data_IF_852023182904
#
_entry.id   IF_852023182904
#
_cell.length_a   1.000
_cell.length_b   1.000
_cell.length_c   1.000
_cell.angle_alpha   90.00
_cell.angle_beta   90.00
_cell.angle_gamma   90.00
#
_symmetry.space_group_name_H-M   'P 1'
#
loop_
_entity.id
_entity.type
_entity.pdbx_description
1 polymer ?
#
# COMPACT_ATOMS: atom_id res chain seq x y z
N UNK A 1 48.47 56.46 -32.45
CA UNK A 1 47.81 55.64 -31.97
C UNK A 1 47.32 55.64 -30.65
N UNK A 2 46.47 56.94 -30.67
CA UNK A 2 45.53 56.73 -29.60
C UNK A 2 45.25 56.80 -28.32
N UNK A 3 45.43 57.75 -27.48
CA UNK A 3 44.05 58.23 -26.51
C UNK A 3 43.08 56.96 -25.82
N UNK A 4 42.53 56.95 -25.11
CA UNK A 4 42.56 58.05 -23.48
C UNK A 4 42.21 57.02 -22.41
N UNK A 5 42.27 57.29 -21.43
CA UNK A 5 41.04 58.23 -20.48
C UNK A 5 39.68 57.15 -20.08
N UNK A 6 39.76 57.17 -18.59
CA UNK A 6 38.61 56.87 -17.67
C UNK A 6 38.19 55.40 -17.89
N UNK A 7 37.15 54.98 -17.08
CA UNK A 7 36.84 55.45 -15.33
C UNK A 7 36.48 54.04 -14.56
N UNK A 8 36.58 54.22 -13.19
CA UNK A 8 35.99 53.84 -12.18
C UNK A 8 34.53 53.42 -12.41
N UNK A 9 33.58 52.13 -12.73
CA UNK A 9 32.48 52.34 -11.74
C UNK A 9 31.97 50.74 -12.49
N UNK A 10 31.56 50.06 -10.98
CA UNK A 10 30.19 49.36 -10.23
C UNK A 10 29.78 48.24 -11.65
N UNK A 11 29.79 46.92 -10.88
CA UNK A 11 28.92 45.93 -10.95
C UNK A 11 28.70 45.09 -9.59
N UNK A 12 28.37 45.14 -8.53
CA UNK A 12 27.93 44.33 -7.74
C UNK A 12 26.72 43.44 -8.58
N UNK A 13 27.28 42.31 -9.08
CA UNK A 13 26.01 41.24 -9.53
C UNK A 13 26.34 40.10 -8.46
N UNK A 14 25.20 40.28 -7.46
CA UNK A 14 24.62 39.19 -7.06
C UNK A 14 25.06 37.61 -7.30
N UNK A 15 25.76 36.83 -5.53
CA UNK A 15 26.20 35.85 -5.70
C UNK A 15 24.31 35.48 -5.99
N UNK A 16 24.56 34.36 -7.10
CA UNK A 16 23.59 33.76 -7.75
C UNK A 16 24.03 32.21 -7.48
N UNK A 17 23.72 31.52 -6.56
CA UNK A 17 24.04 30.30 -6.42
C UNK A 17 24.52 29.37 -8.05
N UNK A 18 25.54 29.12 -8.15
CA UNK A 18 25.63 27.88 -8.84
C UNK A 18 26.17 26.63 -8.20
N UNK A 19 25.76 25.60 -8.00
CA UNK A 19 26.06 24.23 -7.54
C UNK A 19 27.33 23.67 -8.46
N UNK A 20 28.27 23.32 -7.68
CA UNK A 20 29.32 23.04 -8.44
C UNK A 20 29.29 21.31 -9.03
N UNK A 21 29.31 21.72 -10.28
CA UNK A 21 29.45 20.14 -11.29
C UNK A 21 30.87 19.75 -10.85
N UNK A 22 30.36 18.41 -9.92
CA UNK A 22 31.44 17.33 -10.09
C UNK A 22 32.10 16.86 -11.28
N UNK A 23 34.14 16.68 -11.11
CA UNK A 23 34.21 16.10 -12.45
C UNK A 23 34.46 14.84 -12.90
N UNK A 24 34.12 14.69 -14.17
CA UNK A 24 33.29 13.75 -14.99
C UNK A 24 34.14 12.33 -15.00
N UNK A 25 35.67 12.17 -14.38
CA UNK A 25 35.68 10.91 -14.30
C UNK A 25 35.36 9.83 -13.44
N UNK A 26 35.78 10.54 -12.42
CA UNK A 26 35.87 9.84 -11.11
C UNK A 26 34.76 9.50 -9.97
N UNK A 27 33.59 10.05 -10.04
CA UNK A 27 32.19 9.59 -9.78
C UNK A 27 31.56 8.83 -10.47
N UNK A 28 32.63 8.20 -11.83
CA UNK A 28 31.60 7.88 -13.07
C UNK A 28 31.55 6.33 -12.92
N UNK A 29 32.07 5.00 -12.14
CA UNK A 29 32.09 3.74 -12.10
C UNK A 29 31.00 3.24 -11.11
N UNK A 30 31.63 2.39 -10.36
CA UNK A 30 31.10 1.75 -8.92
C UNK A 30 30.35 3.21 -8.05
N UNK A 31 30.59 3.85 -8.20
CA UNK A 31 29.86 4.96 -7.54
C UNK A 31 28.86 5.51 -9.07
N UNK A 32 28.97 5.25 -10.07
CA UNK A 32 27.81 5.49 -10.89
C UNK A 32 27.14 4.68 -11.13
N UNK A 33 27.24 3.21 -11.00
CA UNK A 33 26.15 2.48 -11.01
C UNK A 33 25.43 2.22 -9.33
N UNK A 34 26.05 2.63 -8.63
CA UNK A 34 24.92 2.93 -7.09
C UNK A 34 24.39 3.94 -7.30
N UNK A 35 25.10 5.44 -7.74
CA UNK A 35 24.50 6.72 -7.60
C UNK A 35 23.63 6.19 -8.82
N UNK A 36 23.78 5.93 -10.06
CA UNK A 36 22.71 6.05 -10.99
C UNK A 36 21.27 5.39 -10.78
N UNK A 37 21.69 3.98 -9.94
CA UNK A 37 20.27 3.14 -9.44
C UNK A 37 19.48 3.80 -8.69
N UNK A 38 20.28 4.56 -7.58
CA UNK A 38 19.51 5.44 -6.22
C UNK A 38 18.70 6.31 -6.79
N UNK A 39 19.62 7.47 -7.65
CA UNK A 39 19.36 8.56 -7.91
C UNK A 39 17.97 8.31 -9.00
N UNK A 40 17.99 7.35 -9.89
CA UNK A 40 16.91 7.07 -10.94
C UNK A 40 15.84 6.48 -10.01
N UNK A 41 15.88 6.02 -9.04
CA UNK A 41 15.05 5.21 -8.24
C UNK A 41 14.06 6.64 -6.75
N UNK A 42 15.22 7.75 -6.31
CA UNK A 42 14.77 8.73 -6.10
C UNK A 42 15.50 10.08 -6.35
N UNK A 43 14.63 10.86 -7.50
CA UNK A 43 14.84 11.67 -8.17
C UNK A 43 14.56 12.58 -7.11
N UNK A 44 15.36 14.25 -6.97
CA UNK A 44 15.02 15.16 -6.24
C UNK A 44 15.60 15.26 -4.52
N UNK A 45 16.18 13.63 -4.07
CA UNK A 45 16.61 13.75 -3.12
C UNK A 45 18.33 13.31 -2.73
N UNK A 46 18.83 14.23 -1.64
CA UNK A 46 19.94 14.35 -1.58
C UNK A 46 20.40 13.30 -0.63
N UNK A 47 21.32 12.45 -1.21
CA UNK A 47 21.97 11.20 -0.50
C UNK A 47 23.99 11.03 -0.37
N UNK A 48 24.08 9.72 0.34
CA UNK A 48 25.32 9.62 0.58
C UNK A 48 25.29 8.06 0.15
N UNK A 49 25.97 7.63 -1.10
CA UNK A 49 26.66 6.12 -1.35
C UNK A 49 27.63 6.11 -1.18
N UNK A 50 27.85 4.79 -0.57
CA UNK A 50 29.04 4.16 0.08
C UNK A 50 28.79 2.14 -0.80
N UNK A 51 29.91 1.24 -0.95
CA UNK A 51 29.57 -0.07 -1.50
C UNK A 51 30.27 -0.80 -1.13
N UNK A 52 29.53 -1.49 -0.11
CA UNK A 52 30.53 -2.70 0.81
C UNK A 52 30.72 -4.40 -0.14
N UNK A 53 31.75 -4.77 -0.01
CA UNK A 53 31.56 -6.36 -0.58
C UNK A 53 30.27 -7.07 0.59
N UNK A 54 29.57 -7.97 -0.23
CA UNK A 54 28.86 -8.80 0.66
C UNK A 54 29.84 -9.76 1.89
N UNK A 55 29.34 -9.77 3.17
CA UNK A 55 30.00 -10.71 3.48
C UNK A 55 30.43 -12.34 3.53
N UNK A 56 29.46 -13.14 2.45
CA UNK A 56 29.21 -14.00 2.48
C UNK A 56 28.12 -14.91 3.33
N UNK A 57 27.25 -14.02 4.47
CA UNK A 57 26.68 -14.44 5.52
C UNK A 57 25.44 -13.94 5.72
N UNK A 58 25.86 -13.05 6.07
CA UNK A 58 24.74 -12.18 6.60
C UNK A 58 23.63 -11.38 5.36
N UNK A 59 22.26 -11.11 5.91
CA UNK A 59 21.87 -10.03 4.67
C UNK A 59 22.17 -8.40 4.06
N UNK A 60 21.63 -8.59 3.03
CA UNK A 60 22.18 -7.11 2.65
C UNK A 60 21.90 -5.97 3.84
N UNK A 61 20.91 -5.76 4.17
CA UNK A 61 20.43 -4.63 5.18
C UNK A 61 21.27 -4.87 6.67
N UNK A 62 21.39 -6.23 6.88
CA UNK A 62 22.77 -6.66 8.70
C UNK A 62 23.70 -5.91 7.58
N UNK A 63 24.23 -6.14 6.46
CA UNK A 63 25.56 -6.01 6.51
C UNK A 63 25.66 -4.43 6.26
N UNK A 64 24.59 -3.57 5.77
CA UNK A 64 24.81 -1.87 5.17
C UNK A 64 24.55 -1.32 6.94
N UNK A 65 23.85 -1.99 7.98
CA UNK A 65 23.82 -1.00 9.30
C UNK A 65 24.93 -1.85 10.27
N UNK A 66 25.48 -2.70 10.10
CA UNK A 66 26.39 -3.15 11.00
C UNK A 66 27.99 -2.65 10.37
N UNK A 67 28.76 -2.49 9.42
CA UNK A 67 30.02 -2.22 8.61
C UNK A 67 29.96 -0.83 8.56
N UNK A 68 29.04 -0.40 7.95
CA UNK A 68 28.64 1.10 7.74
C UNK A 68 28.35 2.10 9.00
N UNK A 69 27.30 1.90 9.09
CA UNK A 69 26.42 2.47 10.91
C UNK A 69 24.93 2.39 10.57
N UNK A 70 23.90 2.16 11.78
CA UNK A 70 22.70 1.65 11.89
C UNK A 70 21.58 2.84 11.50
N UNK A 71 22.00 3.86 10.37
CA UNK A 71 21.39 4.48 9.76
C UNK A 71 21.48 4.36 8.13
N UNK A 72 22.39 3.59 7.79
CA UNK A 72 22.61 2.82 6.41
C UNK A 72 21.35 1.75 6.00
N UNK A 73 21.56 1.94 4.83
CA UNK A 73 20.20 0.62 4.28
C UNK A 73 20.31 0.59 2.62
N UNK A 74 20.50 -0.99 2.67
CA UNK A 74 20.93 -1.94 1.35
C UNK A 74 19.97 -1.16 0.16
N UNK A 75 20.08 -1.11 -0.94
CA UNK A 75 19.99 -0.26 -2.30
C UNK A 75 19.55 -1.15 -3.19
N UNK A 76 20.76 -2.12 -3.63
CA UNK A 76 21.14 -3.00 -4.69
C UNK A 76 22.15 -3.80 -3.97
N UNK A 77 22.40 -5.03 -4.75
CA UNK A 77 23.35 -5.79 -4.59
C UNK A 77 23.85 -5.92 -6.54
N UNK A 78 24.93 -6.07 -6.61
CA UNK A 78 25.50 -5.93 -7.87
C UNK A 78 26.60 -6.96 -8.02
N UNK A 79 26.39 -8.24 -8.42
CA UNK A 79 27.06 -9.30 -9.13
C UNK A 79 28.80 -8.57 -9.64
N UNK A 80 30.37 -8.84 -9.42
CA UNK A 80 31.23 -8.46 -10.14
C UNK A 80 32.47 -8.50 -9.82
N UNK A 81 33.57 -9.06 -10.21
CA UNK A 81 34.77 -8.91 -9.68
C UNK A 81 35.73 -8.09 -9.79
N UNK A 82 35.39 -6.92 -10.51
CA UNK A 82 36.01 -5.53 -11.10
C UNK A 82 36.07 -4.44 -10.41
N UNK A 83 35.42 -4.03 -8.98
CA UNK A 83 34.89 -2.72 -8.84
C UNK A 83 36.46 -1.58 -8.48
N UNK A 84 37.04 -2.46 -7.89
CA UNK A 84 39.07 -2.22 -7.98
C UNK A 84 39.59 -2.05 -9.43
N UNK A 85 39.38 -2.08 -10.51
CA UNK A 85 39.84 -1.76 -11.46
C UNK A 85 39.93 -0.65 -12.46
N UNK A 86 40.96 -0.19 -13.02
CA UNK A 86 41.37 0.88 -13.57
C UNK A 86 40.09 0.64 -14.98
N UNK A 87 39.48 1.89 -15.75
CA UNK A 87 38.44 2.22 -16.61
C UNK A 87 39.75 2.39 -17.83
N UNK A 88 39.81 1.03 -18.32
CA UNK A 88 41.22 0.86 -19.96
C UNK A 88 40.16 0.93 -20.92
N UNK A 89 38.66 0.76 -21.29
CA UNK A 89 37.92 0.94 -22.60
C UNK A 89 36.90 -0.38 -22.37
N UNK A 90 37.53 -1.21 -21.84
CA UNK A 90 36.82 -3.22 -21.61
C UNK A 90 35.14 -2.31 -21.37
N UNK A 91 34.61 -3.02 -22.47
CA UNK A 91 33.08 -3.36 -22.10
C UNK A 91 32.37 -4.19 -21.27
N UNK A 92 31.77 -3.65 -20.17
CA UNK A 92 31.03 -3.99 -18.89
C UNK A 92 29.51 -4.47 -19.06
N UNK A 93 29.30 -5.13 -19.93
CA UNK A 93 27.65 -5.32 -20.13
C UNK A 93 27.41 -6.41 -19.97
N UNK A 94 28.74 -7.17 -19.99
CA UNK A 94 28.70 -9.01 -19.66
C UNK A 94 29.28 -9.27 -18.22
N UNK A 95 29.48 -7.80 -17.49
CA UNK A 95 30.21 -8.77 -16.21
C UNK A 95 29.07 -8.38 -14.95
N UNK A 96 27.71 -7.32 -15.18
CA UNK A 96 26.46 -7.33 -14.04
C UNK A 96 25.12 -8.00 -14.17
N UNK A 97 25.40 -8.49 -12.92
CA UNK A 97 23.91 -8.31 -12.44
C UNK A 97 23.44 -7.54 -11.24
N UNK A 98 22.57 -7.32 -11.71
CA UNK A 98 21.85 -6.36 -10.33
C UNK A 98 20.45 -6.69 -10.11
N UNK A 99 20.42 -6.94 -8.37
CA UNK A 99 19.22 -7.38 -8.04
C UNK A 99 18.77 -5.92 -7.06
N UNK A 100 17.69 -6.21 -6.96
CA UNK A 100 17.00 -4.83 -6.21
C UNK A 100 15.82 -5.11 -5.27
N UNK A 101 16.08 -6.74 -4.41
CA UNK A 101 15.65 -7.00 -3.53
C UNK A 101 16.57 -8.20 -2.91
N UNK A 102 16.49 -8.19 -1.56
CA UNK A 102 17.30 -9.19 -0.80
C UNK A 102 16.59 -10.71 -1.16
N UNK A 103 14.90 -10.58 -1.97
CA UNK A 103 14.91 -12.00 -2.31
C UNK A 103 15.64 -12.45 -3.68
N UNK A 104 14.89 -11.20 -4.16
CA UNK A 104 16.20 -11.95 -5.84
C UNK A 104 17.64 -12.15 -5.22
N UNK A 105 18.32 -10.61 -4.45
CA UNK A 105 19.36 -11.87 -4.54
C UNK A 105 19.55 -13.22 -3.85
N UNK A 106 18.92 -13.63 -2.69
CA UNK A 106 18.57 -14.67 -2.04
C UNK A 106 18.66 -15.72 -3.25
N UNK A 107 18.08 -15.64 -4.10
CA UNK A 107 17.88 -16.60 -5.50
C UNK A 107 19.01 -16.75 -5.93
N UNK A 108 19.89 -15.51 -6.47
CA UNK A 108 20.73 -15.74 -7.62
C UNK A 108 22.33 -15.63 -6.41
N UNK A 109 22.38 -15.30 -5.23
CA UNK A 109 23.66 -15.23 -4.58
C UNK A 109 24.92 -16.50 -4.90
N UNK A 110 24.55 -17.34 -4.47
CA UNK A 110 25.19 -18.80 -5.32
C UNK A 110 25.99 -18.88 -6.50
N UNK A 111 25.01 -18.49 -7.47
CA UNK A 111 25.68 -18.45 -8.70
C UNK A 111 26.65 -16.87 -9.52
N UNK A 112 26.93 -16.71 -8.24
CA UNK A 112 28.20 -15.48 -8.84
C UNK A 112 29.42 -15.70 -7.57
N UNK A 113 30.57 -14.83 -8.33
CA UNK A 113 31.78 -15.07 -7.70
C UNK A 113 31.90 -14.11 -6.75
N UNK A 114 30.91 -12.60 -6.90
CA UNK A 114 31.84 -12.01 -5.92
C UNK A 114 30.47 -11.04 -5.36
N UNK A 115 29.92 -10.78 -4.80
CA UNK A 115 28.55 -9.64 -4.55
C UNK A 115 29.36 -8.35 -4.52
N UNK A 116 28.22 -7.34 -4.11
CA UNK A 116 28.50 -6.01 -3.59
C UNK A 116 26.95 -5.32 -3.29
N UNK A 117 26.96 -4.91 -2.21
CA UNK A 117 25.96 -3.72 -1.63
C UNK A 117 26.02 -2.38 -2.14
N UNK A 118 25.42 -2.03 -2.57
CA UNK A 118 25.35 -0.67 -2.41
C UNK A 118 24.51 -0.20 -1.36
N UNK A 119 25.03 0.84 -0.51
CA UNK A 119 24.65 1.21 0.49
C UNK A 119 24.12 2.89 0.29
N UNK A 120 22.82 3.51 1.23
CA UNK A 120 22.79 4.61 1.44
C UNK A 120 22.07 5.00 2.29
N UNK A 121 22.11 6.57 3.05
CA UNK A 121 21.52 6.90 3.92
C UNK A 121 19.68 7.38 3.84
N UNK A 122 19.70 6.25 2.63
CA UNK A 122 17.80 6.52 2.32
C UNK A 122 17.27 5.41 2.49
N UNK A 123 16.22 5.14 3.15
CA UNK A 123 15.79 4.04 3.16
C UNK A 123 15.78 2.62 2.37
N UNK A 124 15.72 1.42 2.87
CA UNK A 124 15.87 -0.07 1.90
C UNK A 124 15.14 0.51 1.14
N UNK A 125 15.41 -0.31 0.04
CA UNK A 125 14.64 -1.07 -1.30
C UNK A 125 13.18 -0.11 -1.44
N UNK A 126 13.54 1.33 -1.56
CA UNK A 126 12.47 2.43 -2.20
C UNK A 126 11.00 1.55 -2.09
N UNK A 127 10.25 1.28 -1.27
CA UNK A 127 8.93 1.50 -1.00
C UNK A 127 8.68 2.67 -0.64
N UNK A 128 8.31 3.95 -1.04
CA UNK A 128 7.86 5.17 -0.64
C UNK A 128 6.88 4.08 0.31
N UNK A 129 6.95 4.70 1.63
CA UNK A 129 6.25 4.68 2.83
C UNK A 129 4.65 5.00 2.62
N UNK A 130 4.68 6.20 2.08
CA UNK A 130 4.09 6.99 0.98
C UNK A 130 4.05 7.29 0.28
N UNK A 131 3.32 7.27 -0.69
CA UNK A 131 3.94 8.21 -2.12
C UNK A 131 2.28 9.08 -2.65
N UNK A 132 2.15 10.24 -2.66
CA UNK A 132 1.21 10.92 -3.43
C UNK A 132 1.68 11.06 -4.90
N UNK A 133 0.41 10.70 -5.89
CA UNK A 133 0.63 10.59 -7.06
C UNK A 133 0.29 12.40 -7.66
N UNK A 134 0.17 12.99 -8.65
CA UNK A 134 0.14 14.11 -9.35
C UNK A 134 -1.62 14.23 -9.36
N UNK A 135 -2.42 13.09 -9.60
CA UNK A 135 -3.83 13.49 -9.56
C UNK A 135 -4.11 13.23 -8.17
N UNK A 136 -3.55 13.89 -6.75
CA UNK A 136 -3.77 13.63 -4.96
C UNK A 136 -3.61 12.16 -4.32
N UNK A 137 -3.87 11.16 -5.15
CA UNK A 137 -3.93 9.66 -4.58
C UNK A 137 -3.04 9.21 -3.91
N UNK A 138 -3.06 8.64 -2.94
CA UNK A 138 -2.10 8.64 -1.73
C UNK A 138 -1.39 6.62 -1.99
N UNK A 139 -0.84 6.36 -1.80
CA UNK A 139 -0.44 4.94 -2.02
C UNK A 139 0.67 4.32 -0.85
N UNK A 140 0.38 3.46 -0.09
CA UNK A 140 1.08 2.90 0.97
C UNK A 140 1.42 1.96 0.78
N UNK A 141 2.78 1.40 1.04
CA UNK A 141 3.49 0.45 0.59
C UNK A 141 3.46 0.06 -1.13
N UNK A 142 3.32 1.07 -1.63
CA UNK A 142 2.87 0.47 -2.92
C UNK A 142 3.21 1.93 -4.40
N UNK A 143 3.84 0.86 -5.05
CA UNK A 143 4.96 1.64 -6.16
C UNK A 143 3.64 2.34 -6.99
N UNK A 144 2.57 1.63 -7.82
CA UNK A 144 1.52 1.26 -8.74
C UNK A 144 0.22 1.35 -7.73
N UNK A 145 -0.49 2.35 -8.27
CA UNK A 145 -1.91 2.14 -7.52
C UNK A 145 -2.64 0.91 -8.70
N UNK A 146 -3.61 0.38 -7.82
CA UNK A 146 -4.05 -0.83 -7.99
C UNK A 146 -5.62 -0.61 -9.16
N UNK A 147 -5.94 0.35 -8.74
CA UNK A 147 -7.79 0.93 -8.73
C UNK A 147 -7.57 2.43 -8.70
N UNK A 148 -7.51 3.33 -10.26
CA UNK A 148 -7.65 4.37 -10.46
C UNK A 148 -8.95 5.34 -9.36
N UNK A 149 -9.63 4.50 -8.94
CA UNK A 149 -11.13 5.37 -8.08
C UNK A 149 -10.52 5.50 -6.70
N UNK A 150 -9.13 4.70 -6.34
CA UNK A 150 -9.41 4.61 -4.72
C UNK A 150 -8.44 5.93 -4.38
N UNK A 151 -8.88 7.13 -3.43
CA UNK A 151 -7.87 8.33 -3.40
C UNK A 151 -7.18 7.85 -2.33
N UNK A 152 -6.96 6.33 -1.34
CA UNK A 152 -6.05 5.66 -0.99
C UNK A 152 -6.11 4.41 -0.95
N UNK A 153 -4.79 3.73 -1.33
CA UNK A 153 -4.48 2.42 -2.04
C UNK A 153 -2.79 2.08 -0.92
N UNK A 154 -3.72 0.83 0.11
CA UNK A 154 -2.81 0.61 0.68
C UNK A 154 -2.58 -1.38 0.13
N UNK A 155 -1.16 -0.93 0.72
CA UNK A 155 -0.60 -2.55 0.86
C UNK A 155 -0.49 -3.10 1.88
N UNK A 156 -1.27 -3.72 2.96
CA UNK A 156 -1.57 -4.50 4.10
C UNK A 156 -2.85 -4.07 4.99
N UNK A 157 -2.46 -4.60 5.86
CA UNK A 157 -3.85 -4.18 7.26
C UNK A 157 -3.79 -3.01 7.91
N UNK A 158 -4.51 -2.25 7.94
CA UNK A 158 -4.83 -0.54 8.69
C UNK A 158 -5.03 -1.22 10.35
N UNK A 159 -4.26 -0.24 11.22
CA UNK A 159 -4.65 -0.07 12.70
C UNK A 159 -5.19 1.10 12.89
N UNK A 160 -6.22 1.35 13.64
CA UNK A 160 -6.80 2.87 13.98
C UNK A 160 -8.05 2.36 15.03
N UNK A 161 -8.40 3.64 16.16
CA UNK A 161 -8.72 3.64 17.10
C UNK A 161 -10.13 3.54 16.83
N UNK A 162 -10.55 4.87 15.49
CA UNK A 162 -11.43 5.16 14.79
C UNK A 162 -11.75 5.50 13.77
N UNK A 163 -12.67 5.14 12.75
CA UNK A 163 -12.63 5.33 11.66
C UNK A 163 -14.29 5.73 11.24
N UNK A 164 -14.73 6.77 11.05
CA UNK A 164 -16.21 7.37 10.67
C UNK A 164 -16.27 7.75 9.31
N UNK A 165 -17.31 6.65 9.05
CA UNK A 165 -17.58 6.96 7.77
C UNK A 165 -19.39 7.39 7.11
N UNK A 166 -19.14 8.11 6.36
CA UNK A 166 -20.39 8.93 5.90
C UNK A 166 -21.31 7.94 4.92
N UNK A 167 -22.54 7.48 5.42
CA UNK A 167 -22.74 6.21 4.83
C UNK A 167 -24.69 6.81 4.79
N UNK A 168 -25.64 6.61 4.02
CA UNK A 168 -27.50 6.60 4.58
C UNK A 168 -27.31 5.45 5.21
N UNK A 169 -28.32 5.71 5.96
CA UNK A 169 -29.36 5.31 7.35
C UNK A 169 -29.46 3.63 6.24
N UNK A 170 -30.03 3.05 7.19
CA UNK A 170 -31.43 1.84 5.87
C UNK A 170 -32.56 2.34 6.29
N UNK A 171 -33.07 3.03 7.08
CA UNK A 171 -34.38 3.53 7.86
C UNK A 171 -35.46 3.46 6.98
N UNK A 172 -35.47 3.30 5.27
CA UNK A 172 -36.20 2.78 4.62
C UNK A 172 -37.38 1.36 4.75
N UNK A 173 -36.71 0.94 5.67
CA UNK A 173 -36.94 -0.66 6.07
C UNK A 173 -38.31 -0.28 6.24
N UNK A 174 -38.81 0.59 7.19
CA UNK A 174 -40.03 1.42 7.85
C UNK A 174 -40.98 1.95 6.97
N UNK A 175 -40.54 2.38 5.54
CA UNK A 175 -41.31 3.23 4.79
C UNK A 175 -42.88 2.08 4.50
N UNK A 176 -43.99 2.81 4.13
CA UNK A 176 -45.12 1.97 4.09
C UNK A 176 -45.39 0.94 2.78
N UNK A 177 -44.73 1.34 1.95
CA UNK A 177 -44.29 0.62 0.37
C UNK A 177 -43.54 -0.17 0.60
N UNK A 178 -42.29 -0.20 1.36
CA UNK A 178 -41.53 -1.32 2.18
C UNK A 178 -41.94 -2.80 1.64
N UNK A 179 -41.16 -3.71 0.94
CA UNK A 179 -41.85 -5.25 0.07
C UNK A 179 -41.03 -5.74 1.42
N UNK A 180 -41.57 -6.09 1.97
CA UNK A 180 -40.96 -6.72 3.33
C UNK A 180 -40.90 -8.17 3.09
N UNK A 181 -39.47 -9.05 2.48
CA UNK A 181 -39.91 -10.60 1.89
C UNK A 181 -40.39 -11.48 3.16
N UNK A 182 -41.18 -12.51 2.80
CA UNK A 182 -41.89 -13.23 3.64
C UNK A 182 -40.50 -14.28 4.20
N UNK A 183 -40.64 -14.88 5.54
CA UNK A 183 -39.84 -15.57 6.34
C UNK A 183 -39.55 -16.97 4.76
N UNK A 184 -40.73 -17.73 4.55
CA UNK A 184 -40.41 -18.61 3.31
C UNK A 184 -39.63 -18.00 1.80
N UNK A 185 -39.74 -16.88 1.71
CA UNK A 185 -39.07 -16.68 0.69
C UNK A 185 -37.40 -16.60 1.11
N UNK A 186 -37.13 -15.93 2.11
CA UNK A 186 -35.60 -15.71 2.77
C UNK A 186 -35.28 -17.17 3.03
N UNK A 187 -36.11 -18.41 3.72
CA UNK A 187 -35.68 -19.60 3.73
C UNK A 187 -35.15 -20.66 2.49
N UNK A 188 -35.91 -20.22 1.46
CA UNK A 188 -35.60 -20.67 -0.09
C UNK A 188 -34.57 -20.15 -0.76
N UNK A 189 -34.44 -19.03 -0.56
CA UNK A 189 -32.99 -18.56 -1.03
C UNK A 189 -31.68 -18.81 -0.07
N UNK A 190 -32.23 -18.66 1.19
CA UNK A 190 -30.73 -18.92 1.99
C UNK A 190 -30.65 -20.27 1.96
N UNK A 191 -31.77 -21.39 1.30
CA UNK A 191 -31.14 -23.17 1.03
C UNK A 191 -30.51 -23.02 -0.39
N UNK A 192 -31.02 -22.14 -1.06
CA UNK A 192 -30.43 -22.33 -2.52
C UNK A 192 -28.95 -21.78 -2.80
N UNK A 193 -28.75 -20.37 -1.99
CA UNK A 193 -27.57 -19.72 -2.25
C UNK A 193 -26.85 -19.28 -1.32
N UNK A 194 -26.94 -20.12 -0.11
CA UNK A 194 -26.42 -20.41 0.82
C UNK A 194 -25.74 -18.63 1.49
N UNK A 195 -26.42 -17.85 1.38
CA UNK A 195 -26.44 -16.44 2.25
C UNK A 195 -27.92 -15.67 2.15
N UNK A 196 -27.21 -14.58 2.79
CA UNK A 196 -28.81 -13.84 2.84
C UNK A 196 -29.09 -13.20 1.82
N UNK A 197 -30.75 -12.69 1.38
CA UNK A 197 -31.04 -11.98 0.18
C UNK A 197 -29.96 -10.66 0.42
N UNK A 198 -29.29 -10.17 -0.70
CA UNK A 198 -28.71 -8.84 -0.77
C UNK A 198 -27.76 -8.15 -0.52
N UNK A 199 -26.48 -9.66 0.50
CA UNK A 199 -25.56 -9.94 1.25
C UNK A 199 -24.60 -10.61 0.22
N UNK A 200 -23.41 -10.13 -0.39
CA UNK A 200 -22.89 -10.96 -1.39
C UNK A 200 -22.27 -12.21 -0.44
N UNK A 201 -22.25 -13.28 -1.26
CA UNK A 201 -21.43 -14.37 -1.08
C UNK A 201 -20.23 -14.39 -0.76
N UNK A 202 -19.79 -15.46 0.35
CA UNK A 202 -18.41 -15.25 0.70
C UNK A 202 -16.86 -15.28 -0.36
N UNK A 203 -17.57 -16.30 -0.99
CA UNK A 203 -16.36 -16.32 -2.15
C UNK A 203 -16.32 -14.80 -2.64
N UNK A 204 -17.67 -13.86 -3.27
CA UNK A 204 -17.29 -12.64 -3.68
C UNK A 204 -16.68 -11.47 -2.93
N UNK A 205 -16.68 -11.46 -1.57
CA UNK A 205 -16.61 -10.75 -0.44
C UNK A 205 -15.14 -11.39 -0.34
N UNK A 206 -14.53 -12.54 -0.76
CA UNK A 206 -13.15 -12.60 -0.68
C UNK A 206 -12.42 -12.31 -1.90
N UNK A 207 -13.14 -12.57 -3.03
CA UNK A 207 -12.17 -12.05 -4.37
C UNK A 207 -11.97 -10.53 -4.68
N UNK A 208 -13.28 -9.97 -4.50
CA UNK A 208 -13.65 -8.31 -4.54
C UNK A 208 -13.25 -7.27 -3.70
N UNK A 209 -13.63 -8.00 -1.89
CA UNK A 209 -13.22 -7.10 -1.23
C UNK A 209 -14.92 -6.63 -0.85
N UNK A 210 -15.10 -5.99 0.44
CA UNK A 210 -16.07 -5.77 1.07
C UNK A 210 -15.78 -4.40 1.55
N UNK A 211 -16.99 -3.18 0.77
CA UNK A 211 -16.92 -1.60 0.53
C UNK A 211 -18.02 -1.59 1.89
N UNK A 212 -17.07 -1.19 2.95
CA UNK A 212 -17.04 -1.39 4.27
C UNK A 212 -18.59 -0.61 5.02
N UNK A 213 -18.86 0.68 4.17
CA UNK A 213 -20.27 1.34 4.60
C UNK A 213 -21.02 0.53 3.83
N UNK A 214 -21.10 0.41 2.95
CA UNK A 214 -22.39 -0.43 1.86
C UNK A 214 -22.61 -1.56 2.80
N UNK A 215 -21.21 -2.59 3.09
CA UNK A 215 -21.88 -3.63 4.20
C UNK A 215 -22.47 -2.92 5.19
N UNK A 216 -22.29 -2.12 6.08
CA UNK A 216 -22.66 -2.04 7.12
C UNK A 216 -24.05 -1.55 7.37
N UNK A 217 -24.34 -0.57 6.04
CA UNK A 217 -25.52 -0.47 5.90
C UNK A 217 -26.93 -1.56 5.67
N UNK A 218 -26.48 -2.73 5.21
CA UNK A 218 -26.79 -3.65 4.41
C UNK A 218 -27.11 -4.68 5.52
N UNK A 219 -26.09 -4.33 6.43
CA UNK A 219 -26.67 -5.06 8.11
C UNK A 219 -27.04 -5.11 8.98
N UNK A 220 -27.76 -3.37 8.92
CA UNK A 220 -28.97 -2.27 9.46
C UNK A 220 -30.02 -3.12 8.98
N UNK A 221 -29.87 -2.95 7.43
CA UNK A 221 -31.53 -2.74 6.84
C UNK A 221 -31.61 -4.40 7.58
N UNK A 222 -31.07 -5.80 7.41
CA UNK A 222 -31.12 -7.00 7.60
C UNK A 222 -31.32 -7.26 9.58
N UNK A 223 -31.06 -5.99 10.31
CA UNK A 223 -31.13 -5.94 11.66
C UNK A 223 -32.98 -5.72 11.54
N UNK A 224 -33.36 -4.48 11.00
CA UNK A 224 -34.77 -3.64 10.74
C UNK A 224 -35.60 -5.13 10.35
N UNK A 225 -35.10 -5.56 8.92
CA UNK A 225 -36.17 -6.48 8.71
C UNK A 225 -36.11 -7.66 9.64
N UNK A 226 -35.45 -8.26 10.27
CA UNK A 226 -35.41 -9.12 11.47
C UNK A 226 -36.13 -8.67 12.55
N UNK A 227 -36.16 -7.72 12.80
CA UNK A 227 -37.10 -6.92 14.01
C UNK A 227 -38.20 -6.84 13.78
N UNK A 228 -38.67 -6.70 12.40
CA UNK A 228 -39.76 -6.43 11.70
C UNK A 228 -41.12 -7.39 11.79
N UNK A 229 -40.07 -8.86 11.60
CA UNK A 229 -40.11 -10.41 11.58
C UNK A 229 -40.75 -10.99 13.40
N UNK A 230 -39.75 -9.88 14.16
CA UNK A 230 -39.87 -10.56 15.17
C UNK A 230 -41.21 -9.98 15.85
N UNK A 231 -41.52 -8.59 15.75
CA UNK A 231 -42.38 -8.12 15.84
C UNK A 231 -44.01 -8.37 15.43
N UNK A 232 -44.00 -9.13 14.41
CA UNK A 232 -44.67 -9.71 14.05
C UNK A 232 -44.81 -11.12 14.62
N UNK A 233 -43.94 -11.67 14.83
CA UNK A 233 -44.41 -13.08 15.50
C UNK A 233 -44.62 -12.89 16.82
N UNK A 234 -44.21 -11.85 17.42
CA UNK A 234 -44.99 -11.12 18.95
C UNK A 234 -46.43 -11.22 19.22
N UNK A 235 -46.67 -10.59 18.08
CA UNK A 235 -48.50 -9.97 17.62
C UNK A 235 -48.84 -11.61 17.30
N UNK A 236 -48.87 -12.11 16.76
CA UNK A 236 -49.30 -13.86 16.37
C UNK A 236 -49.26 -14.56 17.72
N UNK A 237 -48.22 -14.61 18.65
CA UNK A 237 -47.75 -15.16 19.42
C UNK A 237 -48.85 -14.43 20.86
N UNK A 238 -49.43 -14.08 20.76
CA UNK A 238 -50.04 -12.57 21.79
C UNK A 238 -51.76 -13.01 21.57
N UNK A 239 -52.14 -12.91 20.07
CA UNK A 239 -53.09 -13.94 19.33
C UNK A 239 -53.61 -15.13 19.74
N UNK A 240 -52.44 -16.26 19.66
CA UNK A 240 -52.50 -17.70 19.86
C UNK A 240 -52.76 -17.71 21.97
N UNK A 241 -52.35 -16.87 22.02
CA UNK A 241 -52.01 -17.19 23.79
C UNK A 241 -53.80 -16.67 24.22
N UNK A 242 -54.46 -15.66 23.80
CA UNK A 242 -55.36 -15.21 23.71
C UNK A 242 -56.87 -16.42 23.72
N UNK A 243 -56.40 -16.88 22.29
CA UNK A 243 -57.02 -18.18 21.52
C UNK A 243 -57.13 -19.14 22.67
N UNK A 244 -55.87 -19.66 23.33
CA UNK A 244 -55.60 -20.68 24.04
C UNK A 244 -55.98 -20.37 25.67
N UNK A 245 -56.30 -19.08 25.81
CA UNK A 245 -57.38 -18.68 27.13
C UNK A 245 -58.46 -18.76 26.85
N UNK A 246 -59.28 -18.33 25.74
CA UNK A 246 -60.56 -18.25 25.67
C UNK A 246 -61.07 -20.21 25.50
N UNK A 247 -60.20 -20.66 24.95
CA UNK A 247 -60.26 -22.11 24.99
C UNK A 247 -60.30 -22.61 26.26
N UNK A 248 -59.43 -22.76 26.89
CA UNK A 248 -59.35 -23.42 28.45
C UNK A 248 -60.54 -23.19 29.37
N UNK A 249 -60.68 -21.65 29.42
CA UNK A 249 -62.03 -20.94 29.97
C UNK A 249 -63.56 -21.99 29.79
N UNK A 250 -63.25 -21.68 27.99
CA UNK A 250 -64.83 -22.56 27.75
C UNK A 250 -64.60 -24.02 28.08
N UNK A 251 -63.54 -24.95 28.26
CA UNK A 251 -63.25 -26.25 28.73
C UNK A 251 -63.96 -26.26 30.04
N UNK A 252 -63.30 -25.53 30.72
CA UNK A 252 -63.65 -25.60 32.26
C UNK A 252 -64.83 -24.87 32.18
N UNK A 253 -65.49 -24.61 31.34
CA UNK A 253 -67.20 -24.35 32.07
C UNK A 253 -68.31 -25.00 31.48
N UNK A 254 -67.43 -26.23 30.58
CA UNK A 254 -68.36 -27.69 30.53
C UNK A 254 -67.83 -28.78 30.71
#
# INVERSE_FOLDING_TARGET
MKEQIVTIFLIMLSALSFGQTLSEKQQLNARATGYGIVAAKNPGKSFSIYVIPWDGINSLEYNANNQINSGWHAQAAVKGNYFSQSFDGSDFSRYSSVVLSEEEFNAYKSLGTQWWIICSDLSPFSNTSIRTLENGNILVGKTVQTNSGYKLDINGKIRANEIVVNTSGADFVFEENYKLKSLSEVEAFVKEHKHLPGVNSANEMQKEGVALSEFQTTLLQKIEELTLHLIEQNKRLKKQEKQIRELSAFRRKN
#
